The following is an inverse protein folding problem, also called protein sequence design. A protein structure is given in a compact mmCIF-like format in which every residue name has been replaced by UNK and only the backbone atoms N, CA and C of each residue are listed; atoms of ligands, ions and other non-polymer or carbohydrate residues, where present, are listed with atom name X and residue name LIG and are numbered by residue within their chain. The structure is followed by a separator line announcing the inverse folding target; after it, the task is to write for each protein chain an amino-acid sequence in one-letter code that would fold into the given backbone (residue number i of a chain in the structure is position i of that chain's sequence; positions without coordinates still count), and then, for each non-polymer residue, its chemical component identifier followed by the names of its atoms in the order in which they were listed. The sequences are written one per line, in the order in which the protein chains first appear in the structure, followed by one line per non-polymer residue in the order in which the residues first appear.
data_IF_814438799982
#
_entry.id   IF_814438799982
#
_cell.length_a   1.000
_cell.length_b   1.000
_cell.length_c   1.000
_cell.angle_alpha   90.00
_cell.angle_beta   90.00
_cell.angle_gamma   90.00
#
_symmetry.space_group_name_H-M   'P 1'
#
loop_
_entity.id
_entity.type
_entity.pdbx_description
1 polymer ?
#
# COMPACT_ATOMS: atom_id res chain seq x y z
N UNK A 1 5.99 13.19 -7.67
CA UNK A 1 6.34 11.95 -7.72
C UNK A 1 7.33 11.37 -6.94
N UNK A 2 7.71 10.16 -6.48
CA UNK A 2 8.51 9.98 -5.93
C UNK A 2 9.11 8.25 -6.26
N UNK A 3 10.58 8.54 -6.58
CA UNK A 3 10.98 6.99 -6.67
C UNK A 3 12.17 6.63 -7.97
N UNK A 4 12.49 5.81 -8.51
CA UNK A 4 13.09 5.25 -9.38
C UNK A 4 12.58 5.86 -10.71
N UNK A 5 13.11 5.43 -12.42
CA UNK A 5 13.03 5.17 -13.51
C UNK A 5 12.40 3.86 -13.94
N UNK A 6 11.66 3.94 -14.41
CA UNK A 6 11.16 2.37 -14.96
C UNK A 6 11.53 2.52 -16.31
N UNK A 7 11.76 1.58 -16.82
CA UNK A 7 12.14 1.37 -18.49
C UNK A 7 10.64 1.34 -19.18
N UNK A 8 9.46 0.25 -18.60
CA UNK A 8 8.50 0.23 -19.03
C UNK A 8 7.32 1.52 -19.34
N UNK A 9 8.13 2.85 -18.35
CA UNK A 9 7.41 4.11 -18.11
C UNK A 9 7.70 4.95 -18.47
N UNK A 10 6.85 5.75 -19.64
CA UNK A 10 7.56 7.47 -19.91
C UNK A 10 7.13 8.62 -19.03
N UNK A 11 7.86 8.81 -18.12
CA UNK A 11 7.62 9.49 -17.04
C UNK A 11 6.59 11.04 -17.20
N UNK A 12 7.75 11.43 -18.63
CA UNK A 12 7.39 12.78 -19.32
C UNK A 12 5.46 12.88 -19.98
N UNK A 13 5.06 11.48 -20.31
CA UNK A 13 3.82 11.53 -20.57
C UNK A 13 2.83 11.22 -18.97
N UNK A 14 3.82 10.94 -18.15
CA UNK A 14 2.73 11.00 -16.67
C UNK A 14 2.50 11.99 -16.12
N UNK A 15 3.47 12.83 -16.41
CA UNK A 15 3.64 14.51 -15.75
C UNK A 15 2.71 15.58 -16.62
N UNK A 16 2.53 15.37 -17.98
CA UNK A 16 1.88 16.14 -19.10
C UNK A 16 0.17 15.66 -18.73
N UNK A 17 -0.15 14.51 -18.31
CA UNK A 17 -1.30 13.35 -17.78
C UNK A 17 -1.99 14.29 -16.82
N UNK A 18 -0.84 14.31 -15.36
CA UNK A 18 -1.05 14.68 -14.59
C UNK A 18 -1.73 16.55 -14.17
N UNK A 19 -0.80 17.16 -15.29
CA UNK A 19 -0.75 18.43 -15.69
C UNK A 19 -2.27 18.69 -15.91
N UNK A 20 -2.87 17.75 -16.85
CA UNK A 20 -4.36 17.69 -17.66
C UNK A 20 -5.00 17.68 -16.78
N UNK A 21 -4.95 16.63 -15.80
CA UNK A 21 -6.37 15.80 -14.60
C UNK A 21 -6.33 16.75 -13.67
N UNK A 22 -4.94 17.80 -13.43
CA UNK A 22 -4.85 18.32 -12.14
C UNK A 22 -4.54 20.16 -12.60
N UNK A 23 -5.64 21.14 -13.35
CA UNK A 23 -4.77 21.79 -13.94
C UNK A 23 -4.02 23.05 -12.84
N UNK A 24 -3.02 23.48 -12.71
CA UNK A 24 -2.26 24.23 -11.97
C UNK A 24 -2.03 23.35 -10.83
N UNK A 25 -1.69 22.61 -10.93
CA UNK A 25 -0.93 22.38 -9.65
C UNK A 25 0.93 21.79 -10.00
N UNK A 26 1.45 22.25 -8.38
CA UNK A 26 2.63 22.28 -8.09
C UNK A 26 3.00 20.96 -8.65
N UNK A 27 4.00 20.65 -9.83
CA UNK A 27 4.42 18.86 -10.03
C UNK A 27 5.70 19.12 -9.30
N UNK A 28 6.22 18.16 -8.58
CA UNK A 28 7.33 17.80 -7.93
C UNK A 28 8.28 16.47 -8.36
N UNK A 29 9.01 16.22 -9.00
CA UNK A 29 9.97 15.48 -8.84
C UNK A 29 11.22 15.10 -7.84
N UNK A 30 10.35 14.16 -7.24
CA UNK A 30 11.78 13.60 -6.19
C UNK A 30 12.39 12.44 -5.95
N UNK A 31 13.72 12.04 -6.33
CA UNK A 31 14.34 10.81 -6.64
C UNK A 31 16.07 10.87 -6.44
N UNK A 32 16.23 9.42 -6.34
CA UNK A 32 17.81 9.06 -5.93
C UNK A 32 18.22 8.73 -7.19
N UNK A 33 17.82 8.44 -8.32
CA UNK A 33 17.94 8.05 -9.36
C UNK A 33 18.37 9.14 -10.22
N UNK A 34 19.74 9.04 -10.79
CA UNK A 34 20.09 10.20 -11.84
C UNK A 34 19.50 10.02 -12.72
N UNK A 35 19.21 8.67 -13.30
CA UNK A 35 18.35 8.78 -14.88
C UNK A 35 17.36 8.72 -15.12
N UNK A 36 16.50 8.65 -13.97
CA UNK A 36 14.86 9.90 -13.83
C UNK A 36 15.29 11.28 -13.86
N UNK A 37 16.13 11.65 -13.22
CA UNK A 37 16.47 12.84 -12.66
C UNK A 37 17.17 13.60 -14.22
N UNK A 38 17.61 13.30 -14.88
CA UNK A 38 18.09 13.80 -16.46
C UNK A 38 17.08 13.33 -17.35
N UNK A 39 15.90 12.90 -17.41
CA UNK A 39 14.69 12.36 -18.08
C UNK A 39 13.54 13.58 -18.03
N UNK A 40 13.88 13.94 -17.05
CA UNK A 40 12.91 15.15 -16.58
C UNK A 40 13.42 16.37 -16.14
N UNK A 41 14.35 17.05 -15.90
CA UNK A 41 15.00 17.79 -16.03
C UNK A 41 14.91 19.12 -17.21
N UNK A 42 14.52 18.82 -18.16
CA UNK A 42 14.38 20.22 -18.93
C UNK A 42 12.71 19.94 -19.09
N UNK A 43 12.02 19.14 -18.81
CA UNK A 43 10.59 19.06 -18.86
C UNK A 43 9.78 20.65 -18.31
N UNK A 44 9.32 21.29 -19.16
CA UNK A 44 8.63 22.54 -18.90
C UNK A 44 7.47 22.27 -17.49
N UNK A 45 6.88 21.71 -17.33
CA UNK A 45 5.75 21.27 -16.39
C UNK A 45 6.39 20.83 -14.93
N UNK A 46 7.87 20.40 -14.52
CA UNK A 46 8.42 20.64 -13.73
C UNK A 46 8.90 21.16 -12.76
N UNK A 47 8.41 21.74 -12.14
CA UNK A 47 8.15 22.98 -10.97
C UNK A 47 9.61 22.64 -10.21
N UNK A 48 9.61 21.49 -9.48
CA UNK A 48 11.03 20.95 -8.78
C UNK A 48 11.18 19.85 -8.92
N UNK A 49 12.85 19.34 -8.94
CA UNK A 49 13.57 18.40 -9.03
C UNK A 49 14.28 18.35 -8.02
N UNK A 50 13.85 17.38 -7.11
CA UNK A 50 14.25 17.19 -5.80
C UNK A 50 15.23 15.87 -6.14
N UNK A 51 16.78 16.13 -5.60
CA UNK A 51 17.69 14.71 -6.06
C UNK A 51 18.16 14.11 -4.67
N UNK A 52 17.48 13.35 -4.42
CA UNK A 52 18.07 12.69 -2.69
C UNK A 52 19.50 11.76 -2.84
N UNK A 53 20.30 12.00 -1.77
CA UNK A 53 21.65 10.62 -1.71
C UNK A 53 20.95 9.64 -1.45
N UNK A 54 21.83 8.69 -2.29
CA UNK A 54 21.05 7.02 -1.60
C UNK A 54 22.08 6.71 -0.39
N UNK A 55 21.30 6.26 0.42
CA UNK A 55 21.23 6.02 1.79
C UNK A 55 21.39 4.21 1.75
N UNK A 56 21.95 3.62 0.90
CA UNK A 56 21.82 2.37 0.94
C UNK A 56 20.83 1.57 0.58
N UNK A 57 21.12 0.07 0.80
CA UNK A 57 19.98 -0.96 0.77
C UNK A 57 20.11 -1.51 1.77
N UNK A 58 18.84 -2.34 2.15
CA UNK A 58 18.28 -3.35 3.21
C UNK A 58 18.99 -5.03 2.47
N UNK A 59 18.90 -5.96 3.30
CA UNK A 59 18.40 -7.08 2.95
C UNK A 59 16.62 -6.75 2.70
N UNK A 60 16.74 -7.92 1.38
CA UNK A 60 15.12 -8.35 0.96
C UNK A 60 14.10 -8.98 1.92
N UNK A 61 12.77 -8.48 1.84
CA UNK A 61 12.27 -8.66 3.54
C UNK A 61 11.78 -9.65 3.51
N UNK A 62 11.31 -10.82 2.33
CA UNK A 62 11.58 -12.04 2.33
C UNK A 62 12.40 -12.82 1.88
N UNK A 63 12.81 -14.20 1.94
CA UNK A 63 13.96 -15.39 1.78
C UNK A 63 13.85 -15.22 0.45
N UNK A 64 14.64 -15.83 -0.45
CA UNK A 64 14.18 -15.66 -2.09
C UNK A 64 14.61 -16.99 -2.30
N UNK A 65 12.92 -16.86 -2.79
CA UNK A 65 12.93 -18.66 -3.19
C UNK A 65 13.38 -19.76 -3.91
N UNK A 66 14.31 -18.60 -4.76
CA UNK A 66 15.28 -18.96 -6.15
C UNK A 66 16.52 -17.65 -6.10
N UNK A 67 17.78 -18.33 -6.06
CA UNK A 67 18.60 -17.37 -6.18
C UNK A 67 18.95 -16.47 -7.13
N UNK A 68 17.98 -16.58 -8.16
CA UNK A 68 18.42 -15.73 -9.02
C UNK A 68 17.70 -14.38 -8.96
N UNK A 69 17.42 -13.68 -8.29
CA UNK A 69 16.92 -12.33 -8.05
C UNK A 69 16.54 -11.78 -6.62
N UNK A 70 17.51 -11.55 -6.29
CA UNK A 70 17.19 -10.41 -4.81
C UNK A 70 16.96 -9.56 -4.83
N UNK A 71 15.40 -9.15 -4.72
CA UNK A 71 14.74 -7.62 -4.19
C UNK A 71 15.34 -7.02 -2.92
N UNK A 72 15.77 -5.67 -2.95
CA UNK A 72 16.44 -5.51 -1.98
C UNK A 72 15.28 -4.69 -1.23
N UNK A 73 15.65 -4.17 0.16
CA UNK A 73 14.30 -3.49 0.24
C UNK A 73 14.96 -2.00 0.82
N UNK A 74 14.03 -1.08 0.00
CA UNK A 74 14.59 0.16 -0.19
C UNK A 74 13.84 1.25 0.83
N UNK A 75 12.98 0.77 1.71
CA UNK A 75 12.52 1.50 2.76
C UNK A 75 13.42 3.26 3.38
N UNK A 76 14.68 3.02 3.39
CA UNK A 76 14.90 4.51 3.55
C UNK A 76 15.15 5.09 2.74
N UNK A 77 15.48 4.49 1.25
CA UNK A 77 15.77 5.40 0.22
C UNK A 77 14.48 6.26 0.16
N UNK A 78 13.35 5.33 0.23
CA UNK A 78 12.01 5.55 0.00
C UNK A 78 11.26 6.74 0.73
N UNK A 79 11.59 7.01 2.42
CA UNK A 79 11.10 7.78 3.35
C UNK A 79 12.57 8.89 2.70
N UNK A 80 13.54 8.69 2.49
CA UNK A 80 14.35 9.90 2.20
C UNK A 80 13.52 10.89 1.32
N UNK A 81 13.27 10.11 0.02
CA UNK A 81 13.23 10.65 -1.42
C UNK A 81 11.35 11.33 -1.11
N UNK A 82 11.27 10.50 -0.57
CA UNK A 82 9.33 10.88 -0.57
C UNK A 82 9.34 12.32 0.78
N UNK A 83 9.76 12.22 1.64
CA UNK A 83 10.05 12.93 2.68
C UNK A 83 10.86 14.45 2.17
N UNK A 84 11.65 14.24 1.59
CA UNK A 84 12.16 15.39 0.95
C UNK A 84 11.40 16.06 -0.18
N UNK A 85 10.76 15.25 -0.81
CA UNK A 85 9.58 15.75 -1.92
C UNK A 85 8.38 16.43 -1.69
N UNK A 86 8.04 16.29 -0.52
CA UNK A 86 6.84 16.44 0.35
C UNK A 86 6.99 18.04 1.00
N UNK A 87 8.19 17.85 1.73
CA UNK A 87 8.81 18.91 1.81
C UNK A 87 9.11 20.39 1.75
N UNK A 88 9.31 20.22 -0.03
CA UNK A 88 9.56 20.75 -1.01
C UNK A 88 7.87 21.51 -1.95
N UNK A 89 7.07 20.82 -1.60
CA UNK A 89 5.96 21.45 -2.06
C UNK A 89 5.49 22.80 -1.36
N UNK A 90 4.56 23.06 -1.86
CA UNK A 90 4.27 24.73 -1.71
C UNK A 90 3.01 24.98 -1.34
N UNK A 91 1.94 23.68 -1.90
CA UNK A 91 0.94 23.59 -1.17
C UNK A 91 0.29 22.73 0.32
N UNK A 92 -1.10 23.70 0.82
CA UNK A 92 -1.26 22.42 2.05
C UNK A 92 -2.06 21.24 1.79
N UNK A 93 -2.13 20.55 0.56
CA UNK A 93 -2.64 19.00 0.01
C UNK A 93 -1.78 18.88 -1.50
N UNK A 94 -1.23 18.16 -0.55
CA UNK A 94 -0.17 17.02 -1.42
C UNK A 94 -1.44 15.55 -2.21
N UNK A 95 -0.76 15.19 -3.31
CA UNK A 95 -0.50 13.75 -3.90
C UNK A 95 0.68 13.33 -3.70
N UNK A 96 1.20 12.53 -3.23
CA UNK A 96 2.38 11.73 -3.35
C UNK A 96 2.09 10.48 -3.79
N UNK A 97 2.79 10.03 -5.35
CA UNK A 97 2.69 8.77 -6.05
C UNK A 97 3.88 8.30 -6.99
N UNK A 98 3.78 7.32 -6.85
CA UNK A 98 5.28 6.34 -6.95
C UNK A 98 5.11 6.92 -8.78
N UNK A 99 6.35 6.63 -9.72
CA UNK A 99 6.93 7.19 -10.74
C UNK A 99 6.38 6.20 -11.72
N UNK A 100 5.94 4.80 -10.87
CA UNK A 100 5.43 3.61 -11.95
C UNK A 100 3.78 3.84 -11.88
N UNK A 101 3.30 4.79 -11.73
CA UNK A 101 2.23 5.36 -11.21
C UNK A 101 1.01 6.17 -11.95
N UNK A 102 -0.28 6.00 -12.29
CA UNK A 102 -0.37 7.94 -12.69
C UNK A 102 -1.87 7.60 -12.18
N UNK A 103 -2.44 8.50 -12.24
CA UNK A 103 -4.31 8.81 -11.71
C UNK A 103 -4.37 9.00 -13.36
N UNK A 104 -5.74 8.64 -14.34
CA UNK A 104 -6.21 8.69 -14.71
C UNK A 104 -7.69 9.75 -14.92
N UNK A 105 -8.00 10.14 -14.42
CA UNK A 105 -9.12 11.02 -13.52
C UNK A 105 -8.72 11.74 -12.47
N UNK A 106 -9.67 12.55 -11.92
CA UNK A 106 -9.59 13.54 -10.40
C UNK A 106 -10.51 12.98 -9.64
N UNK A 107 -10.87 11.78 -9.36
CA UNK A 107 -12.20 11.20 -8.79
C UNK A 107 -11.26 10.94 -7.46
N UNK A 108 -10.41 10.86 -7.44
CA UNK A 108 -9.48 11.16 -5.67
C UNK A 108 -9.96 11.99 -5.12
N UNK A 109 -10.52 13.41 -5.86
CA UNK A 109 -10.90 14.45 -5.21
C UNK A 109 -12.82 14.12 -4.09
N UNK A 110 -12.81 13.21 -5.12
CA UNK A 110 -13.97 13.25 -4.21
C UNK A 110 -14.32 12.20 -3.10
N UNK A 111 -13.18 11.16 -2.96
CA UNK A 111 -13.27 9.94 -1.72
C UNK A 111 -12.45 10.93 -0.81
N UNK A 112 -11.69 12.49 -1.16
CA UNK A 112 -11.11 13.73 -0.42
C UNK A 112 -12.32 14.00 0.28
N UNK A 113 -13.33 15.09 -0.33
CA UNK A 113 -13.90 15.82 -0.51
C UNK A 113 -15.42 14.53 0.81
N UNK A 114 -15.38 13.34 0.95
CA UNK A 114 -16.21 12.30 1.49
C UNK A 114 -15.37 11.73 2.78
N UNK A 115 -14.45 12.00 2.59
CA UNK A 115 -13.32 11.54 3.83
C UNK A 115 -13.32 12.77 5.13
N UNK A 116 -14.00 14.20 5.10
CA UNK A 116 -14.08 14.98 5.23
C UNK A 116 -15.19 15.05 6.45
N UNK A 117 -16.01 14.15 6.00
CA UNK A 117 -17.71 14.04 6.73
C UNK A 117 -17.19 12.97 7.95
N UNK A 118 -16.14 12.97 8.61
CA UNK A 118 -15.83 12.16 9.59
C UNK A 118 -14.91 12.72 10.61
N UNK A 119 -14.16 12.28 11.61
CA UNK A 119 -13.26 13.49 12.60
C UNK A 119 -12.47 12.98 12.30
N UNK A 120 -11.08 13.74 12.04
CA UNK A 120 -10.09 13.48 12.01
C UNK A 120 -9.25 13.34 13.45
N UNK A 121 -8.46 12.45 12.98
CA UNK A 121 -7.73 12.13 14.37
C UNK A 121 -6.94 12.95 15.03
N UNK A 122 -6.71 13.19 16.62
CA UNK A 122 -6.10 14.13 17.25
C UNK A 122 -4.64 13.86 16.91
N UNK A 123 -4.47 15.41 16.37
CA UNK A 123 -2.68 15.87 16.33
C UNK A 123 -2.88 15.99 14.64
N UNK A 124 -3.57 15.50 13.80
CA UNK A 124 -3.73 15.18 12.71
C UNK A 124 -4.90 16.12 11.83
N UNK A 125 -4.18 16.99 10.58
CA UNK A 125 -5.27 17.63 9.81
C UNK A 125 -6.40 16.48 9.22
N UNK A 126 -6.36 15.63 8.58
CA UNK A 126 -7.29 14.68 8.53
C UNK A 126 -6.61 13.57 8.00
N UNK A 127 -7.48 12.94 7.38
CA UNK A 127 -6.76 11.21 6.87
C UNK A 127 -6.62 11.22 5.29
N UNK A 128 -5.42 10.37 5.40
CA UNK A 128 -3.94 10.00 4.09
C UNK A 128 -5.28 9.07 3.70
N UNK A 129 -5.64 9.60 2.37
CA UNK A 129 -6.13 8.49 1.53
C UNK A 129 -4.88 8.05 0.65
N UNK A 130 -5.37 6.39 0.75
CA UNK A 130 -3.98 5.52 0.27
C UNK A 130 -4.88 4.25 -0.72
N UNK A 131 -4.46 3.76 -1.48
CA UNK A 131 -4.29 2.49 -2.34
C UNK A 131 -4.57 1.26 -1.76
N UNK A 132 -5.75 0.42 -1.88
CA UNK A 132 -6.09 -0.76 -2.04
C UNK A 132 -5.08 -1.57 -2.40
N UNK A 133 -4.44 -0.93 -3.40
CA UNK A 133 -3.05 -2.22 -3.76
C UNK A 133 -2.01 -2.62 -2.15
N UNK A 134 -1.72 -4.15 -1.87
CA UNK A 134 -1.77 -4.27 -0.60
C UNK A 134 -1.95 -3.25 1.03
N UNK A 135 -3.06 -3.03 1.10
CA UNK A 135 -3.48 -2.47 2.07
C UNK A 135 -4.15 -3.72 2.63
N UNK A 136 -3.74 -4.75 2.99
CA UNK A 136 -4.00 -6.04 3.38
C UNK A 136 -5.69 -6.25 4.51
N UNK A 137 -6.27 -7.06 4.37
CA UNK A 137 -7.31 -7.07 5.18
C UNK A 137 -7.07 -8.44 6.12
N UNK A 138 -6.34 -8.47 7.24
CA UNK A 138 -5.83 -9.43 8.12
C UNK A 138 -6.96 -10.47 8.74
N UNK A 139 -8.30 -10.15 8.39
CA UNK A 139 -9.65 -11.10 8.00
C UNK A 139 -9.25 -12.17 7.39
N UNK A 140 -8.61 -11.89 6.09
CA UNK A 140 -8.26 -13.02 5.02
C UNK A 140 -7.38 -14.15 5.25
N UNK A 141 -6.65 -14.37 4.33
CA UNK A 141 -5.59 -15.21 4.04
C UNK A 141 -4.10 -14.59 4.22
N UNK A 142 -4.11 -13.49 4.58
CA UNK A 142 -2.54 -12.90 4.85
C UNK A 142 -2.98 -12.30 6.15
N UNK A 143 -2.63 -12.42 7.42
CA UNK A 143 -2.55 -11.89 8.88
C UNK A 143 -1.47 -10.82 9.06
N UNK A 144 -1.23 -9.49 8.55
CA UNK A 144 -0.59 -9.08 8.65
C UNK A 144 -1.18 -7.28 8.95
N UNK A 145 -1.68 -7.17 10.08
CA UNK A 145 -2.60 -5.95 10.71
C UNK A 145 -1.82 -4.70 10.54
N UNK A 146 -2.26 -3.73 10.28
CA UNK A 146 -1.24 -2.55 10.39
C UNK A 146 -0.22 -2.46 8.83
N UNK A 147 -0.46 -3.43 8.01
CA UNK A 147 -0.32 -3.62 6.51
C UNK A 147 -1.39 -2.45 5.44
N UNK A 148 -0.84 -1.32 5.37
CA UNK A 148 -1.68 -0.11 4.81
C UNK A 148 -0.39 0.74 3.49
N UNK A 149 -0.72 0.37 2.30
CA UNK A 149 -0.71 0.62 1.03
C UNK A 149 0.52 1.60 1.42
N UNK A 150 1.61 2.09 1.15
CA UNK A 150 2.72 2.99 1.00
C UNK A 150 3.01 3.69 -0.59
N UNK A 151 1.99 2.84 -1.44
CA UNK A 151 2.24 3.59 -2.92
C UNK A 151 1.78 4.51 -3.58
N UNK A 152 0.76 5.42 -2.43
CA UNK A 152 0.29 6.19 -3.14
C UNK A 152 -0.47 7.17 -1.31
N UNK A 153 -0.67 8.48 -1.33
CA UNK A 153 -0.62 9.03 -0.43
C UNK A 153 -1.18 10.52 -1.09
N UNK A 154 -2.91 10.99 -0.43
CA UNK A 154 -3.01 12.18 -0.83
C UNK A 154 -3.55 12.50 0.50
N UNK A 155 -3.43 13.78 0.99
CA UNK A 155 -3.90 14.42 1.92
C UNK A 155 -3.38 15.98 2.12
N UNK A 156 -3.43 16.10 3.59
CA UNK A 156 -2.79 17.02 4.18
C UNK A 156 -1.55 17.09 3.80
N UNK A 157 -0.58 18.18 3.48
CA UNK A 157 0.99 17.87 3.80
C UNK A 157 1.61 17.84 5.11
N UNK A 158 1.29 18.27 6.19
CA UNK A 158 1.68 17.62 7.15
C UNK A 158 1.57 16.65 7.60
N UNK A 159 0.31 16.11 7.12
CA UNK A 159 0.24 14.42 7.85
C UNK A 159 0.99 13.78 7.00
N UNK A 160 1.37 14.27 5.34
CA UNK A 160 1.72 12.76 4.69
C UNK A 160 3.11 13.36 5.11
N UNK A 161 4.20 14.63 5.95
CA UNK A 161 5.26 15.06 6.35
C UNK A 161 5.22 13.85 7.42
N UNK A 162 4.24 14.00 8.47
CA UNK A 162 4.53 13.05 9.48
C UNK A 162 4.30 11.41 9.41
N UNK A 163 3.82 11.07 8.23
CA UNK A 163 3.74 9.19 7.83
C UNK A 163 5.30 9.57 7.14
N UNK A 164 5.79 9.88 6.45
CA UNK A 164 7.63 9.99 6.12
C UNK A 164 8.21 9.97 7.10
N UNK A 165 8.46 11.05 8.14
CA UNK A 165 9.15 11.23 8.73
C UNK A 165 9.28 10.29 10.15
N UNK A 166 9.42 8.77 9.74
CA UNK A 166 9.32 7.66 10.53
C UNK A 166 11.24 7.83 10.70
N UNK A 167 11.73 6.80 11.86
CA UNK A 167 13.27 6.48 11.97
C UNK A 167 13.11 5.36 10.70
N UNK A 168 14.41 5.36 10.44
CA UNK A 168 15.16 4.58 9.40
C UNK A 168 14.76 2.96 9.57
N UNK A 169 14.48 2.06 9.06
CA UNK A 169 14.30 0.73 9.28
C UNK A 169 15.97 0.28 9.68
N UNK A 170 15.47 -0.53 10.75
CA UNK A 170 16.88 -0.68 11.60
C UNK A 170 17.77 -1.95 11.01
N UNK A 171 18.95 -2.28 9.89
CA UNK A 171 19.50 -3.42 9.69
C UNK A 171 19.29 -4.84 10.70
N UNK A 172 18.82 -4.47 11.86
CA UNK A 172 18.78 -5.66 12.66
C UNK A 172 16.94 -6.41 12.69
N UNK A 173 16.20 -5.62 12.70
CA UNK A 173 15.24 -5.55 11.71
C UNK A 173 14.71 -6.31 10.17
N UNK A 174 15.30 -5.84 9.36
CA UNK A 174 16.03 -6.42 8.04
C UNK A 174 15.92 -8.34 8.00
N UNK A 175 16.77 -8.32 9.29
CA UNK A 175 17.34 -9.66 9.14
C UNK A 175 16.69 -10.46 10.43
N UNK A 176 15.79 -9.84 11.20
CA UNK A 176 15.33 -10.55 12.43
C UNK A 176 15.10 -12.22 12.71
N UNK A 177 14.06 -12.70 11.29
CA UNK A 177 14.43 -13.90 11.49
C UNK A 177 15.40 -15.11 11.26
N UNK A 178 16.51 -14.10 11.18
CA UNK A 178 18.11 -15.00 11.37
C UNK A 178 18.25 -15.34 12.42
N UNK A 179 17.75 -14.81 13.22
CA UNK A 179 18.06 -14.76 14.62
C UNK A 179 17.23 -15.10 15.50
N UNK A 180 15.87 -14.96 15.24
CA UNK A 180 14.68 -15.49 15.96
C UNK A 180 14.02 -16.32 15.37
N UNK A 181 13.04 -17.30 16.05
CA UNK A 181 12.04 -18.24 15.40
C UNK A 181 10.43 -17.62 15.08
N UNK A 182 10.52 -17.96 14.18
CA UNK A 182 8.68 -17.44 13.35
C UNK A 182 8.32 -18.41 14.98
N UNK A 183 6.97 -17.77 15.21
CA UNK A 183 6.23 -18.09 16.09
C UNK A 183 5.42 -19.35 15.64
N UNK A 184 5.18 -20.28 16.36
CA UNK A 184 4.44 -21.41 16.40
C UNK A 184 3.29 -21.40 15.09
N UNK A 185 2.46 -20.82 15.38
CA UNK A 185 0.88 -20.90 14.14
C UNK A 185 1.44 -20.40 13.14
N UNK A 186 2.55 -19.27 12.48
CA UNK A 186 2.89 -19.23 11.68
C UNK A 186 3.14 -20.22 10.02
N UNK A 187 2.05 -19.34 9.24
CA UNK A 187 2.32 -20.91 8.11
C UNK A 187 3.37 -20.76 7.50
N UNK A 188 3.17 -21.43 6.24
CA UNK A 188 4.54 -21.56 5.09
C UNK A 188 4.76 -20.27 4.39
N UNK A 189 4.00 -19.23 4.11
CA UNK A 189 4.27 -17.75 3.77
C UNK A 189 4.93 -17.03 4.18
N UNK A 190 4.09 -16.82 5.85
CA UNK A 190 4.59 -15.86 6.51
C UNK A 190 5.70 -16.36 7.49
N UNK A 191 6.60 -17.54 7.15
CA UNK A 191 7.57 -18.39 7.49
C UNK A 191 8.58 -17.54 6.19
N UNK A 192 8.26 -17.23 4.80
CA UNK A 192 8.95 -16.62 3.99
C UNK A 192 9.85 -15.15 4.55
N UNK A 193 8.94 -14.48 5.15
CA UNK A 193 9.73 -13.39 6.02
C UNK A 193 10.73 -13.14 6.42
N UNK A 194 11.97 -12.41 6.26
CA UNK A 194 12.93 -12.67 6.62
C UNK A 194 13.03 -11.27 7.73
N UNK A 195 12.11 -9.99 7.61
CA UNK A 195 12.07 -9.09 8.40
C UNK A 195 11.36 -9.12 9.54
N UNK A 196 11.36 -8.33 10.53
CA UNK A 196 10.40 -8.35 11.67
C UNK A 196 9.11 -7.65 11.71
N UNK A 197 9.08 -6.50 10.63
CA UNK A 197 7.87 -6.18 9.91
C UNK A 197 8.15 -5.73 8.90
N UNK A 198 7.21 -5.41 8.14
CA UNK A 198 6.09 -4.98 6.52
C UNK A 198 6.73 -4.20 6.59
N UNK A 199 7.53 -3.19 5.27
CA UNK A 199 7.63 -1.40 5.05
C UNK A 199 6.01 -1.22 5.42
N UNK A 200 5.63 -1.25 5.39
CA UNK A 200 4.22 -0.56 5.07
C UNK A 200 3.28 -1.00 6.69
N UNK A 201 3.73 -1.84 7.47
CA UNK A 201 3.56 -1.68 8.58
C UNK A 201 4.50 -0.75 9.34
N UNK A 202 6.12 -0.83 9.17
CA UNK A 202 7.01 0.37 9.74
C UNK A 202 6.07 1.68 9.77
N UNK A 203 6.06 1.92 8.32
CA UNK A 203 5.27 3.24 8.21
C UNK A 203 3.99 3.50 8.92
N UNK A 204 2.98 2.71 8.79
CA UNK A 204 1.64 2.72 9.49
C UNK A 204 1.50 2.72 11.00
N UNK A 205 2.80 1.64 11.90
CA UNK A 205 2.88 1.87 13.03
C UNK A 205 3.54 3.22 13.21
N UNK A 206 4.35 3.66 12.64
CA UNK A 206 4.95 4.85 12.99
C UNK A 206 4.26 5.86 13.41
N UNK A 207 3.61 6.16 12.42
CA UNK A 207 2.52 7.00 11.86
C UNK A 207 1.22 7.04 12.52
N UNK A 208 0.91 6.11 13.25
CA UNK A 208 -0.03 6.12 14.27
C UNK A 208 -0.20 5.89 15.84
N UNK A 209 1.13 5.36 16.25
CA UNK A 209 1.75 5.54 17.51
C UNK A 209 2.83 5.56 17.46
N UNK A 210 3.64 6.55 16.69
CA UNK A 210 5.06 7.50 17.11
C UNK A 210 6.25 6.55 17.84
N UNK A 211 6.18 5.53 18.91
CA UNK A 211 6.75 5.01 19.09
C UNK A 211 6.80 3.13 19.60
N UNK A 212 7.49 2.60 19.20
CA UNK A 212 7.28 1.70 18.88
C UNK A 212 7.15 0.43 20.35
N UNK A 213 7.68 1.17 21.88
CA UNK A 213 7.21 0.59 22.70
C UNK A 213 5.20 0.49 23.25
N UNK A 214 4.54 1.62 22.27
CA UNK A 214 3.12 1.46 22.09
C UNK A 214 2.51 0.69 20.77
N UNK A 215 3.46 -0.29 19.93
CA UNK A 215 2.85 -0.54 19.08
C UNK A 215 1.99 -2.25 19.29
N UNK A 216 0.70 -2.34 19.00
CA UNK A 216 0.46 -2.86 19.13
C UNK A 216 0.73 -4.54 18.81
N UNK A 217 1.43 -5.05 17.62
CA UNK A 217 2.04 -5.92 17.74
C UNK A 217 3.75 -5.93 17.50
N UNK A 218 4.33 -7.17 17.87
CA UNK A 218 5.43 -7.48 17.77
C UNK A 218 6.47 -7.69 16.87
N UNK A 219 5.55 -8.39 15.55
CA UNK A 219 6.57 -8.73 14.95
C UNK A 219 4.89 -8.38 13.32
N UNK A 220 5.46 -8.86 12.17
CA UNK A 220 4.59 -8.80 10.63
C UNK A 220 3.07 -9.81 10.92
N UNK A 221 2.83 -10.81 11.71
CA UNK A 221 1.82 -11.72 11.94
C UNK A 221 1.36 -12.13 13.07
N UNK A 222 1.90 -10.80 14.24
CA UNK A 222 1.06 -11.02 15.04
C UNK A 222 -0.34 -10.87 15.20
N UNK A 223 -1.24 -11.19 15.46
CA UNK A 223 -2.75 -11.74 14.99
C UNK A 223 -3.50 -12.17 16.25
N UNK A 224 -4.64 -11.30 16.25
CA UNK A 224 -5.36 -12.35 17.07
C UNK A 224 -6.94 -11.25 17.17
N UNK A 225 -7.68 -11.96 17.27
CA UNK A 225 -9.29 -11.05 16.66
C UNK A 225 -9.79 -9.70 16.91
N UNK A 226 -8.72 -9.67 18.92
CA UNK A 226 -8.78 -8.33 19.25
C UNK A 226 -7.77 -7.21 18.55
N UNK A 227 -6.28 -8.24 18.09
CA UNK A 227 -5.92 -7.06 17.68
C UNK A 227 -6.24 -6.35 16.06
N UNK A 228 -6.91 -7.57 15.59
CA UNK A 228 -7.67 -6.93 14.27
C UNK A 228 -8.31 -5.91 14.48
N UNK A 229 -9.59 -6.23 15.34
CA UNK A 229 -10.44 -4.99 16.04
C UNK A 229 -9.93 -3.55 16.43
N UNK A 230 -9.35 -3.83 17.04
CA UNK A 230 -8.29 -2.57 17.60
C UNK A 230 -7.22 -1.71 16.41
N UNK A 231 -7.11 -3.05 15.60
CA UNK A 231 -6.50 -2.54 14.15
C UNK A 231 -7.46 -1.30 13.22
N UNK A 232 -8.82 -2.04 12.56
CA UNK A 232 -9.66 -1.68 12.20
C UNK A 232 -9.92 -0.53 13.29
N UNK A 233 -10.06 -0.38 14.19
CA UNK A 233 -10.67 0.82 14.78
C UNK A 233 -9.52 1.78 14.78
N UNK A 234 -8.20 1.72 14.94
CA UNK A 234 -7.02 2.76 14.85
C UNK A 234 -6.76 3.01 12.99
N UNK A 235 -7.06 2.67 12.26
CA UNK A 235 -6.74 2.87 11.35
C UNK A 235 -7.33 3.91 10.47
N UNK A 236 -9.12 3.44 10.20
CA UNK A 236 -10.02 4.63 9.52
C UNK A 236 -9.98 5.94 10.40
N UNK A 237 -9.30 5.61 11.12
CA UNK A 237 -9.41 7.36 11.96
C UNK A 237 -8.29 7.65 11.16
N UNK A 238 -7.19 7.56 10.73
CA UNK A 238 -6.45 7.94 9.84
C UNK A 238 -5.96 8.13 8.60
N UNK A 239 -6.78 6.27 8.05
CA UNK A 239 -6.21 6.24 6.31
C UNK A 239 -7.69 5.90 5.98
N UNK A 240 -8.32 6.48 4.78
CA UNK A 240 -9.06 6.02 3.75
C UNK A 240 -8.43 5.47 2.35
N UNK A 241 -8.62 3.98 2.79
CA UNK A 241 -8.19 3.26 1.77
C UNK A 241 -8.91 3.18 0.58
N UNK A 242 -8.84 3.11 -0.94
CA UNK A 242 -9.69 3.66 -2.16
C UNK A 242 -8.95 2.02 -2.83
N UNK A 243 -10.03 1.77 -3.91
CA UNK A 243 -9.56 0.78 -4.57
C UNK A 243 -9.30 1.93 -5.95
N UNK A 244 -8.32 1.17 -6.71
CA UNK A 244 -7.59 1.86 -7.87
C UNK A 244 -8.72 2.57 -8.97
N UNK A 245 -9.60 1.49 -8.87
CA UNK A 245 -10.95 1.94 -10.07
C UNK A 245 -11.68 3.13 -9.21
N UNK A 246 -11.82 3.40 -8.06
CA UNK A 246 -12.49 4.58 -7.61
C UNK A 246 -11.94 5.60 -7.32
N UNK A 247 -10.44 5.49 -7.65
CA UNK A 247 -9.79 6.99 -7.72
C UNK A 247 -9.00 6.75 -9.07
N UNK A 248 -9.70 5.82 -9.90
CA UNK A 248 -8.71 6.10 -11.33
C UNK A 248 -7.35 6.13 -11.58
N UNK A 249 -6.40 4.73 -9.98
CA UNK A 249 -5.02 4.60 -10.38
C UNK A 249 -4.60 3.40 -11.44
N UNK A 250 -4.14 3.68 -12.11
CA UNK A 250 -3.15 2.87 -13.32
C UNK A 250 -1.89 2.38 -12.66
N UNK A 251 -1.53 1.28 -12.47
CA UNK A 251 -0.55 0.69 -11.72
C UNK A 251 -0.28 -0.69 -12.29
N UNK A 252 0.06 -0.53 -13.95
CA UNK A 252 0.27 -1.84 -14.51
C UNK A 252 1.35 -2.93 -13.91
N UNK A 253 2.36 -2.57 -13.21
CA UNK A 253 3.32 -3.14 -12.73
C UNK A 253 2.60 -4.07 -11.51
N UNK A 254 1.05 -4.10 -11.16
CA UNK A 254 0.64 -4.63 -10.25
C UNK A 254 -0.98 -5.04 -11.19
N UNK A 255 -0.71 -5.29 -12.18
CA UNK A 255 -1.63 -5.77 -12.79
C UNK A 255 -2.41 -7.27 -12.68
N UNK A 256 -0.81 -7.85 -12.73
CA UNK A 256 -1.25 -9.95 -12.23
C UNK A 256 -2.01 -9.58 -10.59
N UNK A 257 -1.33 -8.94 -10.10
CA UNK A 257 -1.84 -8.54 -8.83
C UNK A 257 -3.44 -7.78 -8.35
N UNK A 258 -4.27 -7.71 -9.61
CA UNK A 258 -5.53 -7.24 -9.19
C UNK A 258 -6.34 -8.21 -8.27
N UNK A 259 -6.58 -9.57 -8.75
CA UNK A 259 -7.32 -10.62 -7.98
C UNK A 259 -6.94 -10.46 -6.40
N UNK A 260 -5.53 -10.35 -6.25
CA UNK A 260 -5.12 -10.37 -4.70
C UNK A 260 -5.53 -8.83 -4.12
N UNK A 261 -5.22 -7.71 -4.61
CA UNK A 261 -5.89 -6.81 -4.39
C UNK A 261 -7.21 -6.26 -3.80
N UNK A 262 -7.74 -7.34 -5.06
CA UNK A 262 -9.23 -6.82 -4.87
C UNK A 262 -10.79 -8.18 -4.20
N UNK A 263 -9.56 -8.85 -3.34
CA UNK A 263 -9.78 -10.23 -2.91
C UNK A 263 -9.65 -9.85 -1.15
N UNK A 264 -8.21 -9.76 -1.23
CA UNK A 264 -7.29 -9.92 0.14
C UNK A 264 -7.28 -8.59 0.82
N UNK A 265 -7.11 -7.67 -0.05
CA UNK A 265 -7.16 -6.32 0.86
C UNK A 265 -8.55 -5.16 0.72
N UNK A 266 -8.53 -4.06 1.38
CA UNK A 266 -9.60 -3.54 2.00
C UNK A 266 -10.08 -2.85 0.90
N UNK A 267 -11.34 -2.77 0.27
CA UNK A 267 -11.74 -1.51 -0.52
C UNK A 267 -12.45 -0.60 0.21
N UNK A 268 -12.70 0.50 -0.67
CA UNK A 268 -13.53 1.48 -0.19
C UNK A 268 -14.56 1.07 0.34
N UNK A 269 -15.72 0.43 -0.34
CA UNK A 269 -16.56 -0.14 0.34
C UNK A 269 -16.40 -0.66 2.35
N UNK A 270 -15.49 -1.25 2.41
CA UNK A 270 -15.74 -1.75 3.56
C UNK A 270 -15.04 -0.56 4.14
N UNK A 271 -14.03 0.10 4.20
CA UNK A 271 -13.43 1.20 4.50
C UNK A 271 -14.35 2.14 4.93
N UNK A 272 -15.07 2.82 4.13
CA UNK A 272 -16.47 3.42 4.42
C UNK A 272 -17.44 2.64 5.54
N UNK A 273 -17.82 1.41 5.47
CA UNK A 273 -18.85 0.66 6.42
C UNK A 273 -18.03 0.79 7.40
N UNK A 274 -16.57 0.66 7.72
CA UNK A 274 -15.67 1.03 9.16
C UNK A 274 -16.07 2.17 9.70
N UNK A 275 -15.99 3.04 9.01
CA UNK A 275 -16.75 4.39 9.52
C UNK A 275 -17.94 4.87 9.64
N UNK A 276 -18.94 4.13 8.90
CA UNK A 276 -20.27 4.26 9.06
C UNK A 276 -20.52 3.86 10.41
N UNK A 277 -19.84 2.66 10.50
CA UNK A 277 -20.24 1.46 11.79
C UNK A 277 -19.93 2.61 13.19
N UNK A 278 -18.42 2.77 13.13
CA UNK A 278 -17.89 3.69 14.41
C UNK A 278 -18.64 5.31 14.32
N UNK A 279 -19.21 6.09 13.35
CA UNK A 279 -19.55 7.31 13.43
C UNK A 279 -20.88 6.70 12.83
N UNK A 280 -22.24 6.31 13.51
CA UNK A 280 -23.41 6.32 12.86
C UNK A 280 -24.18 7.47 12.88
N UNK A 281 -23.93 8.28 13.12
CA UNK A 281 -24.01 9.67 12.95
C UNK A 281 -24.48 10.57 11.79
N UNK A 282 -22.68 9.69 10.97
CA UNK A 282 -22.44 10.29 9.85
C UNK A 282 -23.24 9.39 8.73
N UNK A 283 -23.38 9.34 7.67
CA UNK A 283 -24.09 8.36 6.11
C UNK A 283 -23.56 8.75 4.90
N UNK A 284 -23.07 7.81 4.08
CA UNK A 284 -22.69 8.06 2.95
C UNK A 284 -23.25 7.84 2.36
N UNK A 285 -24.56 8.69 1.41
CA UNK A 285 -25.71 8.60 0.56
C UNK A 285 -25.19 8.22 -1.14
N UNK A 286 -24.82 6.78 -0.79
CA UNK A 286 -25.39 6.43 -2.13
C UNK A 286 -24.35 6.65 -3.07
N UNK A 287 -22.96 5.68 -2.87
CA UNK A 287 -21.68 5.64 -3.40
C UNK A 287 -21.51 4.14 -4.07
N UNK A 288 -21.64 3.85 -5.50
CA UNK A 288 -21.45 2.81 -6.71
C UNK A 288 -19.62 2.71 -6.27
N UNK A 289 -19.47 2.07 -5.33
CA UNK A 289 -17.93 1.84 -5.09
C UNK A 289 -17.54 0.61 -5.81
N UNK A 290 -16.53 0.47 -6.11
CA UNK A 290 -15.73 -0.97 -6.78
C UNK A 290 -15.77 -1.53 -5.69
N UNK A 291 -16.21 -3.37 -5.93
CA UNK A 291 -16.00 -4.13 -5.25
C UNK A 291 -17.51 -4.52 -4.37
N UNK A 292 -17.98 -5.54 -4.59
CA UNK A 292 -19.23 -5.49 -3.67
C UNK A 292 -18.65 -6.57 -2.63
N UNK A 293 -18.64 -6.75 -1.45
CA UNK A 293 -18.31 -7.46 -0.04
C UNK A 293 -18.57 -9.21 -0.23
N UNK A 294 -20.06 -9.32 -1.08
CA UNK A 294 -20.45 -10.58 -0.80
C UNK A 294 -19.34 -11.76 -1.80
N UNK A 295 -18.57 -11.33 -2.94
CA UNK A 295 -17.98 -12.31 -3.51
C UNK A 295 -16.54 -12.39 -3.19
N UNK A 296 -15.89 -11.13 -1.84
CA UNK A 296 -14.93 -11.49 -1.08
C UNK A 296 -15.10 -12.58 -0.09
N UNK A 297 -15.88 -12.61 0.75
CA UNK A 297 -16.74 -13.86 1.81
C UNK A 297 -16.63 -15.09 1.34
N UNK A 298 -16.85 -15.34 0.20
CA UNK A 298 -17.16 -16.38 -0.50
C UNK A 298 -15.67 -16.88 -1.26
N UNK A 299 -15.27 -16.09 -1.48
CA UNK A 299 -14.03 -16.58 -2.07
C UNK A 299 -12.65 -16.65 -1.07
N UNK A 300 -12.76 -16.26 -0.06
CA UNK A 300 -12.01 -16.05 1.44
C UNK A 300 -12.25 -17.23 2.30
N UNK A 301 -13.69 -18.07 2.02
CA UNK A 301 -13.86 -19.03 2.39
C UNK A 301 -13.11 -19.63 1.79
N UNK A 302 -13.22 -19.98 0.72
CA UNK A 302 -12.27 -21.32 -0.35
C UNK A 302 -11.17 -21.42 -0.30
N UNK A 303 -10.22 -19.96 0.21
CA UNK A 303 -8.84 -19.98 -0.34
C UNK A 303 -8.21 -21.19 1.05
N UNK A 304 -8.24 -21.41 2.43
CA UNK A 304 -7.94 -21.99 3.26
C UNK A 304 -8.28 -23.92 2.33
N UNK A 305 -9.56 -23.87 1.78
CA UNK A 305 -9.15 -25.24 1.24
C UNK A 305 -8.44 -25.64 -0.32
N UNK A 306 -8.19 -24.54 -0.83
CA UNK A 306 -7.08 -24.24 -1.81
C UNK A 306 -6.37 -24.66 -1.01
N UNK A 307 -5.35 -23.99 -0.35
CA UNK A 307 -4.42 -23.73 0.26
C UNK A 307 -3.97 -25.15 0.95
N UNK A 308 -4.98 -25.66 1.40
CA UNK A 308 -4.71 -27.00 2.01
C UNK A 308 -3.55 -28.05 1.76
N UNK A 309 -3.20 -29.20 2.52
CA UNK A 309 -1.61 -29.69 1.92
C UNK A 309 -2.29 -30.35 0.83
N UNK A 310 -3.53 -31.01 1.09
CA UNK A 310 -4.14 -32.25 0.12
C UNK A 310 -4.30 -31.49 -0.79
N UNK A 311 -4.78 -30.17 -0.74
CA UNK A 311 -5.63 -29.59 -2.38
C UNK A 311 -4.34 -29.32 -3.13
N UNK A 312 -3.41 -28.83 -2.39
CA UNK A 312 -2.13 -27.80 -2.85
C UNK A 312 -0.99 -29.67 -3.52
N UNK A 313 -1.38 -30.83 -2.66
CA UNK A 313 -0.62 -31.79 -3.47
C UNK A 313 -1.17 -32.49 -4.56
N UNK A 314 -2.82 -32.53 -4.60
CA UNK A 314 -3.67 -32.63 -5.89
C UNK A 314 -3.23 -31.36 -7.34
N UNK A 315 -2.99 -30.11 -6.78
CA UNK A 315 -2.91 -29.15 -8.08
C UNK A 315 -1.44 -29.46 -8.52
N UNK A 316 -0.64 -29.77 -7.61
CA UNK A 316 0.88 -30.07 -8.29
C UNK A 316 0.95 -31.06 -9.33
N UNK A 317 0.01 -32.27 -9.04
CA UNK A 317 -0.19 -33.37 -10.20
C UNK A 317 -0.95 -32.94 -10.67
N UNK A 318 -2.10 -31.73 -11.49
CA UNK A 318 -2.29 -31.31 -12.51
C UNK A 318 -1.34 -30.94 -13.70
N UNK A 319 -2.03 -30.70 -14.79
CA UNK A 319 -1.93 -30.60 -15.99
C UNK A 319 -1.15 -28.60 -16.31
N UNK A 320 -0.57 -28.65 -16.77
CA UNK A 320 -0.24 -27.35 -16.93
C UNK A 320 -1.45 -26.44 -17.45
N UNK A 321 -2.32 -26.67 -18.30
CA UNK A 321 -3.15 -26.32 -19.17
C UNK A 321 -4.51 -26.17 -18.07
N UNK A 322 -4.97 -27.49 -17.11
CA UNK A 322 -5.82 -27.65 -16.04
C UNK A 322 -5.42 -26.51 -15.04
N UNK A 323 -4.01 -26.19 -14.41
CA UNK A 323 -3.69 -25.33 -13.14
C UNK A 323 -4.02 -23.60 -13.80
N UNK A 324 -3.98 -23.62 -15.00
CA UNK A 324 -4.44 -22.57 -15.65
C UNK A 324 -5.75 -22.19 -15.82
N UNK A 325 -6.65 -23.51 -16.21
CA UNK A 325 -7.84 -23.18 -15.68
C UNK A 325 -8.32 -23.06 -14.71
N UNK A 326 -7.88 -23.55 -13.62
CA UNK A 326 -8.83 -23.64 -12.23
C UNK A 326 -7.93 -21.89 -12.03
N UNK A 327 -7.14 -21.44 -11.92
CA UNK A 327 -6.45 -20.20 -12.18
C UNK A 327 -7.49 -18.88 -12.55
N UNK A 328 -7.93 -19.23 -13.84
CA UNK A 328 -9.15 -18.14 -14.72
C UNK A 328 -10.34 -18.42 -13.97
N UNK A 329 -10.66 -19.75 -13.32
CA UNK A 329 -11.65 -19.65 -12.73
C UNK A 329 -11.86 -18.97 -11.23
N UNK A 330 -10.71 -19.29 -10.68
CA UNK A 330 -10.61 -18.54 -9.35
C UNK A 330 -10.74 -16.97 -9.72
N UNK A 331 -9.37 -16.37 -10.59
CA UNK A 331 -10.04 -15.46 -11.16
C UNK A 331 -11.01 -14.29 -11.60
N UNK A 332 -11.78 -15.05 -12.13
CA UNK A 332 -13.66 -15.19 -12.43
C UNK A 332 -14.67 -14.72 -10.97
N UNK A 333 -14.18 -15.96 -10.02
CA UNK A 333 -14.83 -15.53 -8.85
C UNK A 333 -14.13 -14.16 -8.10
N UNK A 334 -12.93 -13.58 -8.20
CA UNK A 334 -12.53 -12.72 -7.44
C UNK A 334 -13.42 -11.77 -7.90
N UNK A 335 -13.45 -11.52 -9.52
CA UNK A 335 -14.17 -10.33 -10.19
C UNK A 335 -15.81 -10.24 -9.47
#
# INVERSE_FOLDING_TARGET
FSGPKYNDYCMNYTIDLTSKIFPNCEIIVSTNDRNLASAVANNPLVNKLIISDNIGELPSLKYPENSSKIINNNINKQNVCCLKGVLAASHNIVLRIRTDQVLLNNNILKIWDLSKNFPSPLGRKGKIITSSIFSINPRYSERMPYHISDMLQFGYKDDIISYFSVPNYPFEYATWYERNPHIEYSNKLERTFRSKFAVEQWLTLHYIFNKEENFPIRFHNDFNDRIIDDFENNFIDYFIIAHPKDIGLRAPKFKDAESYYSTQCYSTFEVFKLLENKYPNTKITSTNFTAKGMNKKYFNKLMPIIYSPFAQFLIKRLSTENKNRIKRILNHLAK
#
